data_IF_494004936086
#
_entry.id   IF_494004936086
#
_cell.length_a   1.000
_cell.length_b   1.000
_cell.length_c   1.000
_cell.angle_alpha   90.00
_cell.angle_beta   90.00
_cell.angle_gamma   90.00
#
_symmetry.space_group_name_H-M   'P 1'
#
loop_
_entity.id
_entity.type
_entity.pdbx_description
1 polymer ?
#
# COMPACT_ATOMS: atom_id res chain seq x y z
N UNK A 1 0.28 7.83 -6.46
CA UNK A 1 -0.18 8.61 -6.09
C UNK A 1 -1.52 8.11 -5.42
N UNK A 2 -1.70 9.15 -4.30
CA UNK A 2 -2.78 8.84 -3.29
C UNK A 2 -3.62 10.42 -3.02
N UNK A 3 -4.40 10.72 -2.42
CA UNK A 3 -5.39 11.62 -1.41
C UNK A 3 -4.71 11.77 -0.42
N UNK A 4 -4.68 13.11 -0.14
CA UNK A 4 -4.18 13.22 1.17
C UNK A 4 -4.88 13.12 2.16
N UNK A 5 -6.22 13.35 2.35
CA UNK A 5 -7.43 13.01 3.25
C UNK A 5 -8.28 12.50 3.05
N UNK A 6 -8.70 11.12 3.32
CA UNK A 6 -9.56 10.17 2.98
C UNK A 6 -10.19 9.35 4.53
N UNK A 7 -11.10 8.77 4.17
CA UNK A 7 -11.72 7.36 5.21
C UNK A 7 -11.24 6.18 4.88
N UNK A 8 -11.08 6.30 3.72
CA UNK A 8 -10.75 4.60 2.61
C UNK A 8 -9.10 4.77 2.23
N UNK A 9 -7.86 4.69 2.55
CA UNK A 9 -6.85 4.62 2.17
C UNK A 9 -7.00 3.75 0.80
N UNK A 10 -6.31 4.68 -0.82
CA UNK A 10 -6.45 3.91 -1.82
C UNK A 10 -4.91 4.77 -2.36
N UNK A 11 -3.89 3.80 -3.16
CA UNK A 11 -2.73 4.02 -3.37
C UNK A 11 -3.30 3.81 -5.31
N UNK A 12 -2.76 4.59 -6.04
CA UNK A 12 -2.29 4.15 -7.11
C UNK A 12 -1.21 4.46 -8.01
N UNK A 13 -0.94 2.99 -8.65
CA UNK A 13 0.62 3.50 -9.76
C UNK A 13 -0.21 3.95 -10.54
N UNK A 14 0.98 4.82 -10.93
CA UNK A 14 0.68 6.07 -12.47
C UNK A 14 2.16 5.96 -13.20
N UNK A 15 1.97 5.09 -14.45
CA UNK A 15 2.78 5.99 -15.46
C UNK A 15 2.42 6.35 -16.74
N UNK A 16 0.91 6.89 -17.05
CA UNK A 16 0.27 7.64 -18.06
C UNK A 16 0.66 8.51 -18.15
N UNK A 17 1.82 9.43 -17.53
CA UNK A 17 1.54 11.14 -17.31
C UNK A 17 0.40 11.92 -16.91
N UNK A 18 -0.21 11.31 -16.66
CA UNK A 18 -1.36 12.32 -15.62
C UNK A 18 -0.86 13.04 -14.99
N UNK A 19 -1.87 14.21 -14.83
CA UNK A 19 -1.44 15.18 -13.68
C UNK A 19 -2.15 15.33 -11.98
N UNK A 20 -1.23 15.12 -11.04
CA UNK A 20 -1.82 14.86 -9.64
C UNK A 20 -2.90 16.94 -9.63
N UNK A 21 -3.64 16.78 -9.02
CA UNK A 21 -4.36 17.66 -8.31
C UNK A 21 -3.46 18.36 -6.71
N UNK A 22 -3.64 19.19 -6.60
CA UNK A 22 -3.14 19.67 -5.56
C UNK A 22 -3.30 18.81 -4.25
N UNK A 23 -4.50 18.13 -3.94
CA UNK A 23 -4.95 17.65 -2.80
C UNK A 23 -4.53 15.90 -3.01
N UNK A 24 -3.96 15.70 -3.87
CA UNK A 24 -2.88 14.27 -4.46
C UNK A 24 -1.71 14.44 -3.89
N UNK A 25 -1.06 13.25 -3.31
CA UNK A 25 -0.05 13.01 -3.21
C UNK A 25 0.87 11.93 -3.74
N UNK A 26 1.89 12.53 -3.87
CA UNK A 26 3.22 10.92 -5.01
C UNK A 26 4.11 10.82 -4.18
N UNK A 27 4.61 9.56 -4.79
CA UNK A 27 5.95 9.31 -4.40
C UNK A 27 6.87 8.89 -5.77
N UNK A 28 8.12 9.03 -5.64
CA UNK A 28 8.86 8.44 -6.95
C UNK A 28 10.07 7.81 -6.41
N UNK A 29 10.54 6.46 -7.11
CA UNK A 29 11.56 6.06 -7.03
C UNK A 29 11.81 4.57 -7.22
N UNK A 30 12.94 3.76 -6.95
CA UNK A 30 13.35 2.62 -7.33
C UNK A 30 11.98 1.52 -6.30
N UNK A 31 11.34 0.55 -7.17
CA UNK A 31 10.52 -0.31 -6.46
C UNK A 31 9.31 0.54 -6.05
N UNK A 32 8.91 1.51 -7.07
CA UNK A 32 7.45 1.92 -6.45
C UNK A 32 6.16 1.05 -6.89
N UNK A 33 6.03 -0.06 -7.40
CA UNK A 33 5.22 -1.04 -8.00
C UNK A 33 5.48 -1.77 -6.50
N UNK A 34 6.48 -2.35 -6.02
CA UNK A 34 6.22 -2.98 -4.39
C UNK A 34 6.04 -2.06 -3.53
N UNK A 35 6.21 -0.91 -3.33
CA UNK A 35 5.83 -0.10 -2.63
C UNK A 35 3.82 0.10 -2.61
N UNK A 36 3.36 0.70 -4.07
CA UNK A 36 2.35 0.46 -4.01
C UNK A 36 1.67 -0.94 -3.71
N UNK A 37 1.90 -1.67 -3.72
CA UNK A 37 1.14 -2.66 -3.57
C UNK A 37 1.03 -3.03 -1.95
N UNK A 38 2.21 -2.80 -1.13
CA UNK A 38 2.36 -2.82 0.35
C UNK A 38 1.08 -1.84 0.86
N UNK A 39 1.14 -1.04 0.43
CA UNK A 39 0.54 0.19 1.01
C UNK A 39 -1.05 0.10 0.35
N UNK A 40 -1.04 -0.68 -0.15
CA UNK A 40 -3.33 -1.16 -0.50
C UNK A 40 -3.29 -2.54 0.02
N UNK A 41 -2.19 -2.92 0.94
CA UNK A 41 -2.96 -4.40 1.62
C UNK A 41 -3.22 -3.97 3.11
N UNK A 42 -3.66 -4.86 4.04
CA UNK A 42 -3.72 -5.27 5.07
C UNK A 42 -2.77 -4.52 6.04
N UNK A 43 -1.47 -5.04 5.79
CA UNK A 43 -0.12 -4.36 6.35
C UNK A 43 -0.28 -3.24 5.85
N UNK A 44 0.14 -2.63 4.92
CA UNK A 44 -0.35 -1.13 4.74
C UNK A 44 -0.58 -0.52 5.47
N UNK A 45 -2.19 -0.96 5.81
CA UNK A 45 -3.17 -0.37 6.57
C UNK A 45 -2.74 -0.32 8.26
N UNK A 46 -2.22 -1.37 8.47
CA UNK A 46 -1.67 -1.56 9.59
C UNK A 46 -0.56 -0.55 10.21
N UNK A 47 0.42 -0.82 9.04
CA UNK A 47 1.63 0.55 8.93
C UNK A 47 1.13 2.06 9.08
N UNK A 48 0.07 2.46 8.65
CA UNK A 48 -0.65 3.81 8.73
C UNK A 48 -1.91 3.77 9.77
N UNK A 49 -1.57 3.06 10.79
CA UNK A 49 -2.96 3.39 11.71
C UNK A 49 -2.79 4.26 12.74
N UNK A 50 -1.63 4.64 12.75
CA UNK A 50 -1.09 5.79 13.62
C UNK A 50 -1.40 6.97 12.83
N UNK A 51 -1.73 7.30 11.86
CA UNK A 51 -1.65 8.49 10.90
C UNK A 51 -2.40 9.31 11.12
N UNK A 52 -1.61 10.58 11.53
CA UNK A 52 -2.93 11.82 11.99
C UNK A 52 -4.35 11.78 11.40
N UNK A 53 -5.21 12.50 12.10
CA UNK A 53 -6.72 12.20 11.69
C UNK A 53 -7.47 13.74 11.68
N UNK A 54 -7.74 13.93 10.65
CA UNK A 54 -8.81 15.39 11.07
C UNK A 54 -9.44 15.35 12.60
N UNK A 55 -10.37 16.57 12.40
CA UNK A 55 -11.39 16.82 12.98
C UNK A 55 -12.67 15.61 13.07
N UNK A 56 -13.09 15.17 11.65
CA UNK A 56 -14.00 14.39 11.67
C UNK A 56 -13.88 13.13 11.32
N UNK A 57 -12.75 12.49 11.70
CA UNK A 57 -11.59 11.85 12.28
C UNK A 57 -10.93 10.51 10.64
N UNK A 58 -11.28 11.13 9.77
CA UNK A 58 -10.57 10.96 8.24
C UNK A 58 -8.53 10.76 8.43
N UNK A 59 -8.25 10.04 8.20
CA UNK A 59 -6.57 9.71 7.92
C UNK A 59 -6.14 11.09 7.07
N UNK A 60 -5.29 11.75 7.47
CA UNK A 60 -4.27 12.08 6.97
C UNK A 60 -2.99 11.76 6.79
N UNK A 61 -3.06 11.69 5.36
CA UNK A 61 -1.95 10.88 4.76
C UNK A 61 -0.63 12.04 3.93
N UNK A 62 -0.28 12.58 4.82
CA UNK A 62 0.91 13.15 4.23
C UNK A 62 2.12 12.57 4.04
N UNK A 63 3.25 13.28 3.55
CA UNK A 63 4.52 12.41 3.75
C UNK A 63 4.77 12.39 5.41
N UNK A 64 4.52 13.46 6.11
CA UNK A 64 5.26 12.72 7.54
C UNK A 64 4.57 11.57 7.62
N UNK A 65 3.20 10.62 7.31
CA UNK A 65 2.53 9.66 7.92
C UNK A 65 3.16 8.49 7.13
N UNK A 66 3.79 8.95 5.93
CA UNK A 66 4.43 7.75 5.19
C UNK A 66 5.87 7.53 5.19
N UNK A 67 6.79 8.61 5.51
CA UNK A 67 7.89 8.45 5.91
C UNK A 67 8.69 7.80 6.69
N UNK A 68 8.09 7.39 8.17
CA UNK A 68 8.23 6.73 9.10
C UNK A 68 7.77 4.93 8.75
N UNK A 69 7.19 4.74 8.03
CA UNK A 69 7.16 3.33 7.67
C UNK A 69 8.15 2.82 7.23
N UNK A 70 8.19 0.83 7.70
CA UNK A 70 9.26 0.18 7.61
C UNK A 70 8.68 -0.31 6.31
N UNK A 71 9.34 -0.25 5.43
CA UNK A 71 9.43 -1.76 4.03
C UNK A 71 10.39 -2.45 4.36
N UNK A 72 10.21 -3.61 3.93
CA UNK A 72 11.06 -4.54 3.82
C UNK A 72 11.93 -4.20 2.79
N UNK A 73 13.34 -4.68 2.18
CA UNK A 73 14.25 -4.53 0.98
C UNK A 73 13.69 -5.54 -0.02
N UNK A 74 13.60 -5.34 -1.10
CA UNK A 74 13.35 -6.34 -1.93
C UNK A 74 14.61 -6.59 -3.60
N UNK A 75 14.44 -7.41 -3.58
CA UNK A 75 15.39 -7.94 -5.35
C UNK A 75 15.00 -6.97 -6.43
N UNK A 76 15.47 -6.64 -7.22
CA UNK A 76 14.96 -6.28 -8.62
C UNK A 76 13.95 -7.30 -8.72
N UNK A 77 14.31 -8.61 -8.78
CA UNK A 77 13.40 -9.48 -9.47
C UNK A 77 12.29 -9.86 -8.65
N UNK A 78 12.25 -9.45 -7.59
CA UNK A 78 10.72 -9.54 -7.08
C UNK A 78 9.79 -8.36 -7.03
N UNK A 79 10.43 -7.00 -7.03
CA UNK A 79 9.93 -6.03 -7.39
C UNK A 79 9.27 -6.39 -8.68
N UNK A 80 9.90 -7.20 -9.87
CA UNK A 80 9.00 -7.15 -11.25
C UNK A 80 8.13 -7.90 -10.85
N UNK A 81 7.79 -9.34 -10.17
CA UNK A 81 7.06 -10.01 -9.89
C UNK A 81 5.75 -8.93 -9.33
N UNK A 82 6.11 -8.53 -7.89
CA UNK A 82 5.00 -7.37 -8.09
C UNK A 82 4.03 -6.90 -8.86
N UNK A 83 5.34 -5.72 -9.32
CA UNK A 83 4.81 -5.15 -10.81
C UNK A 83 3.79 -6.00 -12.16
N UNK A 84 3.99 -7.28 -11.88
CA UNK A 84 3.49 -8.12 -12.80
C UNK A 84 1.96 -8.13 -12.38
N UNK A 85 1.63 -8.81 -10.64
CA UNK A 85 0.51 -8.82 -9.87
C UNK A 85 -0.34 -7.40 -9.54
N UNK A 86 0.99 -6.51 -9.36
CA UNK A 86 -0.39 -5.02 -9.56
C UNK A 86 -0.93 -4.95 -10.94
N UNK A 87 -0.28 -5.17 -12.43
CA UNK A 87 -0.71 -4.65 -13.30
C UNK A 87 -1.86 -5.99 -13.29
N UNK A 88 -1.97 -7.04 -13.18
CA UNK A 88 -3.61 -8.26 -13.32
C UNK A 88 -4.24 -7.41 -12.14
N UNK A 89 -3.59 -7.16 -11.15
CA UNK A 89 -5.23 -6.91 -10.29
C UNK A 89 -6.08 -5.17 -10.59
N UNK A 90 -5.05 -4.44 -11.47
CA UNK A 90 -5.89 -3.43 -12.52
C UNK A 90 -5.99 -3.71 -13.17
N UNK A 91 -6.37 -4.56 -14.32
CA UNK A 91 -6.84 -5.27 -15.28
C UNK A 91 -8.18 -5.90 -14.91
N UNK A 92 -8.02 -6.66 -13.74
CA UNK A 92 -9.10 -7.75 -13.35
C UNK A 92 -10.08 -7.41 -12.10
N UNK A 93 -9.47 -6.95 -11.60
CA UNK A 93 -10.14 -6.93 -9.92
C UNK A 93 -10.38 -8.12 -9.05
N UNK A 94 -9.14 -8.64 -8.70
CA UNK A 94 -9.93 -9.80 -8.46
C UNK A 94 -9.00 -10.35 -6.76
N UNK A 95 -9.67 -10.29 -6.12
CA UNK A 95 -9.64 -10.75 -4.72
C UNK A 95 -8.36 -12.07 -4.38
N UNK A 96 -8.63 -12.79 -5.34
CA UNK A 96 -7.46 -13.43 -5.29
C UNK A 96 -6.16 -13.03 -5.48
N UNK A 97 -6.03 -12.33 -6.34
CA UNK A 97 -4.72 -11.87 -6.44
C UNK A 97 -3.97 -10.73 -5.25
N UNK A 98 -5.11 -9.93 -4.65
CA UNK A 98 -4.78 -9.09 -4.15
C UNK A 98 -4.43 -9.68 -2.70
N UNK A 99 -5.24 -11.32 -2.24
CA UNK A 99 -4.83 -12.03 -1.21
C UNK A 99 -3.15 -12.37 -1.69
N UNK A 100 -3.31 -12.61 -2.89
CA UNK A 100 -1.34 -13.26 -3.40
C UNK A 100 -0.78 -12.38 -2.41
N UNK A 101 -1.00 -10.87 -3.10
CA UNK A 101 0.12 -9.91 -3.45
C UNK A 101 -0.02 -9.80 -1.17
N UNK A 102 -1.24 -9.84 -0.73
CA UNK A 102 -0.90 -9.85 1.06
C UNK A 102 -0.11 -10.87 1.28
N UNK A 103 -0.27 -12.20 0.69
CA UNK A 103 0.52 -13.44 1.49
C UNK A 103 2.13 -13.03 1.51
N UNK A 104 2.02 -12.69 0.31
CA UNK A 104 3.75 -12.20 -0.17
C UNK A 104 3.85 -11.41 0.89
N UNK A 105 3.62 -10.20 1.09
CA UNK A 105 4.11 -9.04 1.78
C UNK A 105 4.18 -9.89 3.14
N UNK A 106 3.21 -10.09 4.04
CA UNK A 106 3.02 -11.05 5.20
C UNK A 106 4.54 -11.91 4.99
N UNK A 107 4.97 -12.49 4.11
CA UNK A 107 6.01 -13.56 4.50
C UNK A 107 7.30 -12.82 4.58
N UNK A 108 7.12 -11.78 3.85
CA UNK A 108 8.82 -10.47 3.73
C UNK A 108 8.39 -10.36 4.80
N UNK A 109 7.22 -9.59 5.15
CA UNK A 109 7.62 -9.00 7.20
C UNK A 109 8.11 -10.02 8.05
N UNK A 110 7.98 -11.80 7.87
CA UNK A 110 8.17 -12.87 8.50
C UNK A 110 7.19 -13.01 9.87
N UNK A 111 5.76 -12.72 9.48
CA UNK A 111 4.55 -12.61 10.58
C UNK A 111 4.29 -14.02 10.47
N UNK A 112 4.18 -14.16 11.74
CA UNK A 112 3.31 -15.60 12.31
C UNK A 112 1.35 -15.53 11.77
N UNK A 113 0.90 -16.56 11.96
CA UNK A 113 -0.34 -16.83 11.33
C UNK A 113 -1.46 -15.88 11.97
N UNK A 114 -0.76 -15.89 13.78
CA UNK A 114 -1.48 -15.32 14.64
C UNK A 114 -1.47 -13.45 14.04
N UNK A 115 -0.17 -13.40 13.89
CA UNK A 115 0.05 -11.87 14.11
C UNK A 115 -0.88 -11.35 12.15
N UNK A 116 -0.86 -12.38 11.24
CA UNK A 116 -1.60 -12.02 10.08
C UNK A 116 -3.11 -11.96 10.17
N UNK A 117 -3.61 -13.13 10.72
CA UNK A 117 -5.12 -13.05 11.02
C UNK A 117 -5.25 -11.46 11.75
N UNK A 118 -4.69 -11.50 13.05
CA UNK A 118 -4.97 -10.18 13.81
C UNK A 118 -4.74 -8.84 13.08
N UNK A 119 -3.95 -8.91 12.23
CA UNK A 119 -4.03 -7.53 11.01
C UNK A 119 -5.19 -7.78 10.00
N UNK A 120 -5.58 -8.76 9.44
CA UNK A 120 -6.78 -9.06 8.43
C UNK A 120 -8.01 -8.21 9.23
N UNK A 121 -8.00 -8.90 10.42
CA UNK A 121 -9.62 -8.95 11.16
C UNK A 121 -9.72 -7.25 11.45
N UNK A 122 -8.41 -6.60 11.98
CA UNK A 122 -8.45 -5.06 12.41
C UNK A 122 -8.02 -3.99 11.18
N UNK A 123 -7.88 -4.59 10.34
CA UNK A 123 -7.24 -3.94 9.23
C UNK A 123 -7.35 -3.61 7.61
N UNK A 124 -8.49 -3.90 7.43
CA UNK A 124 -9.25 -3.92 6.01
C UNK A 124 -9.57 -2.55 5.37
#
# INVERSE_FOLDING_TARGET
>A
LWKRVGSILRFCYNDNEALGLDSTCFAIGNNIEFVCCVLNTPMGHYLLKDAPKTGTGDLLISVQAVEPIKLPSVTHELNIEFKRLLEMMIANCSDDIENEISQKIFNLYGLSHEEQRYIEENFT
#
